data_IF_564548388962
#
_entry.id   IF_564548388962
#
_cell.length_a   1.000
_cell.length_b   1.000
_cell.length_c   1.000
_cell.angle_alpha   90.00
_cell.angle_beta   90.00
_cell.angle_gamma   90.00
#
_symmetry.space_group_name_H-M   'P 1'
#
loop_
_entity.id
_entity.type
_entity.pdbx_description
1 polymer ?
#
# COMPACT_ATOMS: atom_id res chain seq x y z
N UNK A 1 -21.97 20.33 -16.20
CA UNK A 1 -21.92 18.74 -16.79
C UNK A 1 -20.54 18.63 -17.70
N UNK A 2 -19.39 18.95 -17.34
CA UNK A 2 -17.75 18.35 -18.44
C UNK A 2 -16.77 18.15 -17.73
N UNK A 3 -16.93 17.56 -16.23
CA UNK A 3 -15.87 16.91 -15.58
C UNK A 3 -15.93 14.77 -15.47
N UNK A 4 -17.13 14.94 -15.85
CA UNK A 4 -17.22 12.81 -16.19
C UNK A 4 -17.10 12.53 -17.80
N UNK A 5 -16.90 13.06 -18.59
CA UNK A 5 -16.30 12.39 -20.26
C UNK A 5 -14.72 12.49 -19.70
N UNK A 6 -14.29 13.02 -19.05
CA UNK A 6 -12.60 13.38 -19.19
C UNK A 6 -11.46 12.34 -18.19
N UNK A 7 -12.82 11.84 -17.29
CA UNK A 7 -12.00 10.57 -16.51
C UNK A 7 -12.34 9.45 -17.01
N UNK A 8 -13.23 9.28 -17.69
CA UNK A 8 -13.81 8.07 -18.55
C UNK A 8 -12.64 8.28 -19.76
N UNK A 9 -11.68 8.63 -19.98
CA UNK A 9 -10.84 8.96 -21.44
C UNK A 9 -9.53 8.36 -20.59
N UNK A 10 -9.19 8.32 -20.21
CA UNK A 10 -8.07 8.44 -18.84
C UNK A 10 -8.41 6.45 -18.45
N UNK A 11 -9.47 6.20 -17.96
CA UNK A 11 -9.94 4.87 -18.10
C UNK A 11 -9.69 3.93 -18.85
N UNK A 12 -9.38 4.19 -20.39
CA UNK A 12 -9.90 3.42 -21.58
C UNK A 12 -8.60 2.91 -22.00
N UNK A 13 -7.88 2.32 -21.28
CA UNK A 13 -6.79 0.98 -21.35
C UNK A 13 -6.86 -0.21 -20.72
N UNK A 14 -7.49 -1.15 -21.26
CA UNK A 14 -7.46 -2.28 -20.33
C UNK A 14 -6.41 -3.42 -20.00
N UNK A 15 -4.88 -2.29 -20.28
CA UNK A 15 -3.75 -3.04 -19.32
C UNK A 15 -3.99 -2.79 -17.49
N UNK A 16 -5.00 -1.91 -17.04
CA UNK A 16 -5.15 -1.62 -15.59
C UNK A 16 -5.87 -2.49 -14.88
N UNK A 17 -6.36 -3.98 -16.20
CA UNK A 17 -6.67 -5.32 -15.24
C UNK A 17 -5.76 -6.12 -16.04
N UNK A 18 -4.19 -6.24 -16.22
CA UNK A 18 -3.61 -7.05 -16.97
C UNK A 18 -2.83 -7.83 -15.40
N UNK A 19 -3.33 -8.85 -15.13
CA UNK A 19 -3.07 -9.75 -14.35
C UNK A 19 -1.33 -9.69 -14.47
N UNK A 20 -0.59 -8.95 -13.95
CA UNK A 20 0.95 -8.66 -14.17
C UNK A 20 1.10 -9.73 -13.25
N UNK A 21 2.55 -10.35 -14.07
CA UNK A 21 3.41 -11.44 -13.62
C UNK A 21 4.07 -10.45 -12.93
N UNK A 22 3.91 -10.65 -11.43
CA UNK A 22 4.80 -9.88 -10.30
C UNK A 22 6.10 -10.54 -10.18
N UNK A 23 7.11 -9.61 -10.63
CA UNK A 23 8.52 -10.01 -11.28
C UNK A 23 8.98 -10.40 -9.65
N UNK A 24 9.81 -11.73 -9.62
CA UNK A 24 10.59 -11.77 -8.40
C UNK A 24 11.04 -10.99 -7.25
N UNK A 25 11.15 -9.66 -8.42
CA UNK A 25 11.98 -8.58 -7.06
C UNK A 25 10.57 -7.57 -7.04
N UNK A 26 9.55 -7.62 -7.23
CA UNK A 26 8.86 -6.61 -6.83
C UNK A 26 8.26 -7.29 -5.67
N UNK A 27 8.24 -8.79 -5.43
CA UNK A 27 7.32 -9.97 -4.30
C UNK A 27 8.65 -9.48 -3.08
N UNK A 28 10.14 -9.20 -3.33
CA UNK A 28 10.68 -9.05 -2.61
C UNK A 28 11.06 -7.51 -1.49
N UNK A 29 10.53 -6.91 -2.61
CA UNK A 29 10.29 -5.38 -2.37
C UNK A 29 8.97 -5.41 -1.58
N UNK A 30 7.95 -6.09 -1.81
CA UNK A 30 6.49 -6.14 -0.75
C UNK A 30 7.18 -6.76 0.38
N UNK A 31 7.36 -7.70 0.29
CA UNK A 31 7.92 -8.54 1.39
C UNK A 31 8.55 -7.88 2.42
N UNK A 32 9.89 -7.31 2.08
CA UNK A 32 10.55 -6.22 2.79
C UNK A 32 9.88 -5.07 3.51
N UNK A 33 8.94 -4.26 2.77
CA UNK A 33 8.35 -3.22 3.42
C UNK A 33 7.35 -3.77 4.55
N UNK A 34 6.28 -5.20 3.97
CA UNK A 34 5.84 -5.76 4.75
C UNK A 34 6.12 -6.39 6.33
N UNK A 35 7.34 -7.23 6.41
CA UNK A 35 7.89 -6.96 7.70
C UNK A 35 8.56 -6.48 8.49
N UNK A 36 8.72 -4.63 7.53
CA UNK A 36 8.97 -3.95 8.84
C UNK A 36 8.39 -3.11 9.04
N UNK A 37 6.69 -3.30 8.60
CA UNK A 37 5.45 -2.83 9.11
C UNK A 37 5.33 -3.77 10.30
N UNK A 38 4.96 -5.06 9.90
CA UNK A 38 5.23 -5.84 11.26
C UNK A 38 6.40 -5.85 12.38
N UNK A 39 7.50 -5.32 12.00
CA UNK A 39 8.13 -5.19 13.12
C UNK A 39 7.94 -3.89 14.08
N UNK A 40 7.41 -2.99 13.56
CA UNK A 40 7.28 -1.85 13.77
C UNK A 40 6.06 -2.10 14.92
N UNK A 41 5.03 -2.59 14.27
CA UNK A 41 3.75 -2.82 14.89
C UNK A 41 4.14 -3.81 16.40
N UNK A 42 4.74 -4.57 16.33
CA UNK A 42 4.74 -5.28 17.46
C UNK A 42 5.50 -4.45 18.45
N UNK A 43 6.78 -3.81 17.91
CA UNK A 43 7.14 -3.11 18.93
C UNK A 43 6.10 -1.55 19.68
N UNK A 44 5.07 -1.25 18.64
CA UNK A 44 3.99 -0.41 19.44
C UNK A 44 3.48 -1.29 20.20
N UNK A 45 2.81 -2.19 19.78
CA UNK A 45 2.14 -3.46 20.56
C UNK A 45 2.41 -3.67 22.12
N UNK A 46 4.18 -3.57 22.16
CA UNK A 46 4.68 -3.74 23.56
C UNK A 46 5.16 -2.81 24.29
N UNK A 47 5.36 -1.78 23.16
CA UNK A 47 5.99 -0.45 24.13
C UNK A 47 5.03 0.68 24.23
N UNK A 48 3.70 0.40 23.96
CA UNK A 48 2.66 1.61 23.78
C UNK A 48 1.42 1.00 24.49
N UNK A 49 0.63 1.75 25.99
CA UNK A 49 -0.20 1.76 26.62
C UNK A 49 -0.94 1.66 25.35
N UNK A 50 -2.52 0.65 25.60
CA UNK A 50 -3.73 1.03 25.46
C UNK A 50 -4.44 2.19 25.19
N UNK A 51 -4.48 2.95 24.25
CA UNK A 51 -5.08 4.04 24.06
C UNK A 51 -5.15 4.76 22.42
N UNK A 52 -5.66 5.91 22.00
CA UNK A 52 -6.49 6.00 20.87
C UNK A 52 -5.23 6.28 19.91
N UNK A 53 -4.02 6.64 20.38
CA UNK A 53 -2.70 7.09 19.53
C UNK A 53 -2.19 5.61 18.85
N UNK A 54 -2.21 4.29 20.08
CA UNK A 54 -1.77 3.14 19.69
C UNK A 54 -2.52 2.70 18.42
N UNK A 55 -3.67 3.05 18.33
CA UNK A 55 -4.73 2.52 17.64
C UNK A 55 -4.46 3.27 16.44
N UNK A 56 -4.58 4.56 16.37
CA UNK A 56 -4.34 5.23 15.28
C UNK A 56 -2.74 4.98 14.86
N UNK A 57 -1.80 4.37 15.15
CA UNK A 57 -0.64 3.92 14.86
C UNK A 57 -0.89 2.98 13.97
N UNK A 58 -1.41 1.98 14.74
CA UNK A 58 -1.30 0.87 13.65
C UNK A 58 -2.39 1.28 11.93
N UNK A 59 -2.92 1.86 12.22
CA UNK A 59 -4.13 2.56 11.06
C UNK A 59 -2.77 3.24 10.33
N UNK A 60 -2.41 3.53 10.86
CA UNK A 60 -0.85 4.79 9.83
C UNK A 60 -0.05 3.66 9.34
N UNK A 61 0.35 2.28 9.92
CA UNK A 61 1.47 1.44 9.75
C UNK A 61 1.02 1.21 8.17
N UNK A 62 -0.12 0.42 8.08
CA UNK A 62 -1.60 -0.25 7.48
C UNK A 62 -1.66 0.74 6.21
N UNK A 63 -1.66 1.95 6.19
CA UNK A 63 -1.77 2.72 5.24
C UNK A 63 -0.49 3.71 4.62
N UNK A 64 0.83 3.39 4.66
CA UNK A 64 1.85 3.65 4.71
C UNK A 64 2.52 2.30 3.62
N UNK A 65 2.39 0.92 4.49
CA UNK A 65 2.79 -0.19 3.88
C UNK A 65 1.57 -0.30 2.68
N UNK A 66 0.09 0.48 2.46
CA UNK A 66 -0.66 0.31 1.37
C UNK A 66 0.30 0.83 0.47
N UNK A 67 0.38 2.18 0.59
CA UNK A 67 1.04 3.67 -0.66
C UNK A 67 2.04 3.01 -0.70
N UNK A 68 2.79 2.19 -0.60
CA UNK A 68 4.34 1.62 -0.69
C UNK A 68 4.14 0.20 -1.25
N UNK A 69 3.40 0.13 -0.94
CA UNK A 69 3.40 -1.94 -2.17
C UNK A 69 2.43 -1.15 -3.45
N UNK A 70 1.74 0.41 -3.73
CA UNK A 70 1.05 0.53 -4.80
C UNK A 70 1.78 1.46 -5.53
N UNK A 71 3.19 2.22 -4.66
CA UNK A 71 4.38 2.67 -5.20
C UNK A 71 5.05 1.92 -6.49
N UNK A 72 5.67 0.75 -5.85
CA UNK A 72 6.02 -0.51 -6.60
C UNK A 72 5.09 -0.67 -7.42
N UNK A 73 4.16 -1.36 -7.70
CA UNK A 73 3.40 -2.01 -8.25
C UNK A 73 3.04 -1.15 -10.16
N UNK A 74 3.50 0.47 -9.40
CA UNK A 74 3.35 1.46 -10.27
C UNK A 74 4.57 1.41 -11.14
N UNK A 75 5.24 2.00 -10.87
CA UNK A 75 6.79 2.02 -11.09
C UNK A 75 8.10 1.11 -11.57
N UNK A 76 7.51 0.14 -12.55
CA UNK A 76 8.05 -1.04 -13.23
C UNK A 76 9.06 -0.77 -13.91
#
# INVERSE_FOLDING_TARGET
>A
MFKLKTIAKEMNTLDDFKLYDTKEEQIEKYNMIRAKAMELAALIDTECPECREKSLAFTRIAEASLWANASIARNR
#
